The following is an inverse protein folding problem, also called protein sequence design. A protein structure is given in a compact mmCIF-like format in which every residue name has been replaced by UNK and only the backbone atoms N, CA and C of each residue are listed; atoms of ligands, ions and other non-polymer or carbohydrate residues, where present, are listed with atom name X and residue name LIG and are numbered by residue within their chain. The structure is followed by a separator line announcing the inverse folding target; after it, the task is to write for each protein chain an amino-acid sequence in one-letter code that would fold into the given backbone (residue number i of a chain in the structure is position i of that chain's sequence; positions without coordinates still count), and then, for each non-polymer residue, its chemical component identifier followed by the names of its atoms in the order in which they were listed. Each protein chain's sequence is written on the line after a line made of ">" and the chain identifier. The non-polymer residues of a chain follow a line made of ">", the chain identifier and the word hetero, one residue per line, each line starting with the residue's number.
data_IF_418309020618
#
_entry.id   IF_418309020618
#
_cell.length_a   1.000
_cell.length_b   1.000
_cell.length_c   1.000
_cell.angle_alpha   90.00
_cell.angle_beta   90.00
_cell.angle_gamma   90.00
#
_symmetry.space_group_name_H-M   'P 1'
#
loop_
_entity.id
_entity.type
_entity.pdbx_description
1 polymer ?
#
# COMPACT_ATOMS: atom_id res chain seq x y z
N UNK A 1 0.02 -2.80 21.07
CA UNK A 1 0.86 -2.62 19.77
C UNK A 1 1.38 -4.10 19.48
N UNK A 2 1.59 -4.27 18.60
CA UNK A 2 2.01 -5.89 17.88
C UNK A 2 3.71 -5.68 17.81
N UNK A 3 4.53 -7.00 17.98
CA UNK A 3 5.86 -7.11 17.46
C UNK A 3 5.80 -6.97 15.72
N UNK A 4 5.34 -7.22 15.61
CA UNK A 4 5.60 -7.31 13.93
C UNK A 4 4.12 -6.45 13.10
N UNK A 5 4.01 -5.37 12.62
CA UNK A 5 3.58 -5.31 11.16
C UNK A 5 3.98 -5.95 9.72
N UNK A 6 2.99 -6.21 9.19
CA UNK A 6 3.59 -7.27 7.78
C UNK A 6 2.26 -6.31 7.03
N UNK A 7 3.02 -5.70 5.72
CA UNK A 7 2.19 -4.80 4.71
C UNK A 7 2.16 -5.44 3.17
N UNK A 8 1.40 -6.40 3.12
CA UNK A 8 1.05 -7.23 1.48
C UNK A 8 1.17 -8.70 2.43
N UNK A 9 0.07 -8.73 1.43
CA UNK A 9 -0.59 -10.48 1.44
C UNK A 9 0.50 -11.35 0.63
N UNK A 10 1.07 -10.41 -0.46
CA UNK A 10 1.81 -11.74 -1.46
C UNK A 10 2.91 -12.76 -0.60
N UNK A 11 3.25 -13.30 -1.62
CA UNK A 11 3.91 -14.92 -0.91
C UNK A 11 5.17 -14.19 -0.09
N UNK A 12 6.18 -12.83 -0.16
CA UNK A 12 6.42 -12.22 0.61
C UNK A 12 6.05 -11.81 1.98
N UNK A 13 5.30 -11.65 2.07
CA UNK A 13 4.22 -11.08 3.44
C UNK A 13 3.54 -12.74 3.95
N UNK A 14 3.17 -13.41 3.20
CA UNK A 14 2.84 -14.72 3.50
C UNK A 14 3.57 -15.44 4.20
N UNK A 15 5.17 -15.55 3.64
CA UNK A 15 6.17 -16.22 4.57
C UNK A 15 6.10 -15.58 5.71
N UNK A 16 6.62 -14.07 5.62
CA UNK A 16 7.36 -13.11 6.98
C UNK A 16 5.97 -13.59 8.17
N UNK A 17 4.50 -13.75 7.70
CA UNK A 17 3.38 -13.76 9.20
C UNK A 17 3.69 -15.59 9.19
N UNK A 18 3.87 -16.32 8.60
CA UNK A 18 4.19 -17.91 8.88
C UNK A 18 5.28 -18.32 9.84
N UNK A 19 6.78 -16.96 8.95
CA UNK A 19 7.96 -17.29 10.45
C UNK A 19 7.43 -16.40 11.39
N UNK A 20 6.80 -15.38 11.66
CA UNK A 20 6.36 -14.60 12.96
C UNK A 20 5.18 -15.52 13.45
N UNK A 21 4.96 -16.12 13.35
CA UNK A 21 3.86 -17.24 14.08
C UNK A 21 4.62 -18.26 14.97
N UNK A 22 5.26 -19.13 13.55
CA UNK A 22 6.17 -20.24 14.17
C UNK A 22 7.18 -19.21 15.12
N UNK A 23 7.30 -18.09 15.21
CA UNK A 23 8.41 -17.75 16.47
C UNK A 23 7.42 -17.36 17.48
N UNK A 24 6.36 -17.42 17.87
CA UNK A 24 5.16 -16.84 18.61
C UNK A 24 5.33 -15.28 19.17
N UNK A 25 5.96 -14.58 17.48
CA UNK A 25 5.39 -13.10 17.90
C UNK A 25 4.04 -12.41 17.84
N UNK A 26 3.43 -11.95 18.51
CA UNK A 26 2.55 -10.85 18.15
C UNK A 26 2.71 -10.07 16.80
N UNK A 27 1.61 -9.99 15.53
CA UNK A 27 1.87 -9.62 14.48
C UNK A 27 0.40 -9.66 14.20
N UNK A 28 0.37 -8.65 12.82
CA UNK A 28 -0.42 -8.06 12.32
C UNK A 28 -0.16 -7.98 10.97
N UNK A 29 -0.85 -8.68 9.58
CA UNK A 29 -1.03 -8.71 8.18
C UNK A 29 -2.12 -7.58 7.74
N UNK A 30 -1.75 -7.10 6.57
CA UNK A 30 -2.63 -6.31 6.04
C UNK A 30 -2.51 -6.70 4.97
N UNK A 31 -3.46 -6.83 4.06
CA UNK A 31 -3.79 -7.28 2.61
C UNK A 31 -4.66 -7.49 1.89
N UNK A 32 -5.20 -8.38 1.11
CA UNK A 32 -5.96 -8.89 -0.20
C UNK A 32 -6.27 -10.50 1.33
N UNK A 33 -7.44 -10.50 1.09
CA UNK A 33 -7.71 -11.95 1.36
C UNK A 33 -7.57 -13.17 0.38
N UNK A 34 -7.88 -12.13 -0.74
CA UNK A 34 -7.88 -13.18 -2.20
C UNK A 34 -6.12 -13.23 -2.48
N UNK A 35 -5.38 -12.48 -1.90
CA UNK A 35 -4.08 -13.19 -2.04
C UNK A 35 -3.42 -11.88 -3.59
N UNK A 36 -2.62 -11.84 -3.82
CA UNK A 36 -2.21 -11.27 -5.37
C UNK A 36 -2.97 -11.89 -6.77
N UNK A 37 -3.43 -10.86 -7.46
CA UNK A 37 -3.66 -11.10 -8.24
C UNK A 37 -2.45 -11.46 -9.60
N UNK A 38 -1.35 -11.06 -8.90
CA UNK A 38 -0.44 -11.46 -9.99
C UNK A 38 -0.23 -12.95 -9.90
N UNK A 39 -0.13 -13.29 -9.03
CA UNK A 39 -0.38 -15.15 -9.10
C UNK A 39 -1.38 -15.86 -9.50
N UNK A 40 -2.40 -15.38 -9.51
CA UNK A 40 -3.44 -15.87 -10.32
C UNK A 40 -3.60 -15.52 -11.96
N UNK A 41 -3.08 -15.00 -12.65
CA UNK A 41 -2.14 -14.31 -13.73
C UNK A 41 -1.40 -15.28 -14.50
N UNK A 42 -0.43 -16.29 -13.75
CA UNK A 42 0.32 -17.49 -13.87
C UNK A 42 -0.62 -18.63 -14.57
N UNK A 43 -0.18 -19.15 -15.63
CA UNK A 43 -0.71 -19.68 -16.21
C UNK A 43 -0.42 -21.25 -16.47
N UNK A 44 1.13 -21.04 -15.89
CA UNK A 44 1.67 -21.99 -15.51
C UNK A 44 3.16 -22.03 -14.67
N UNK A 45 3.38 -22.11 -13.60
CA UNK A 45 4.51 -22.51 -13.01
C UNK A 45 5.68 -23.32 -13.05
N UNK A 46 6.69 -22.85 -13.24
CA UNK A 46 7.83 -24.67 -13.59
C UNK A 46 9.12 -24.22 -12.91
N UNK A 47 9.02 -22.63 -12.45
CA UNK A 47 10.48 -22.21 -11.61
C UNK A 47 10.48 -21.49 -10.11
N UNK A 48 9.22 -22.47 -9.05
CA UNK A 48 8.87 -22.78 -7.71
C UNK A 48 9.10 -24.23 -7.34
N UNK A 49 10.26 -24.13 -6.73
CA UNK A 49 10.25 -25.54 -6.15
C UNK A 49 9.37 -26.19 -5.47
N UNK A 50 8.83 -27.61 -5.82
CA UNK A 50 7.76 -28.08 -4.98
C UNK A 50 6.46 -27.62 -5.96
N UNK A 51 6.16 -26.87 -6.81
CA UNK A 51 4.95 -26.61 -7.97
C UNK A 51 5.24 -26.58 -9.25
N UNK A 52 5.57 -27.87 -9.55
CA UNK A 52 6.00 -28.03 -10.68
C UNK A 52 4.91 -28.32 -11.51
N UNK A 53 4.69 -27.53 -12.80
CA UNK A 53 3.55 -27.27 -13.88
C UNK A 53 2.16 -26.83 -13.12
N UNK A 54 2.08 -26.63 -12.11
CA UNK A 54 1.00 -26.01 -11.42
C UNK A 54 0.28 -24.41 -12.02
N UNK A 55 -1.16 -24.29 -11.87
CA UNK A 55 -1.99 -22.63 -12.20
C UNK A 55 -1.41 -21.92 -11.17
N UNK A 56 -1.28 -20.66 -11.23
CA UNK A 56 -1.15 -19.72 -10.52
C UNK A 56 -2.04 -19.56 -9.31
N UNK A 57 -3.43 -20.04 -9.35
CA UNK A 57 -4.46 -20.45 -8.94
C UNK A 57 -4.31 -21.49 -7.88
N UNK A 58 -3.70 -22.58 -8.34
CA UNK A 58 -3.69 -23.92 -7.92
C UNK A 58 -2.94 -23.76 -6.35
N UNK A 59 -1.69 -22.71 -7.05
CA UNK A 59 -0.62 -22.02 -5.82
C UNK A 59 -1.30 -21.81 -4.78
N UNK A 60 -2.06 -20.20 -5.27
CA UNK A 60 -2.84 -19.88 -3.99
C UNK A 60 -3.22 -20.89 -3.62
N UNK A 61 -4.43 -21.32 -3.54
CA UNK A 61 -5.42 -22.17 -2.83
C UNK A 61 -4.66 -22.92 -2.24
N UNK A 62 -3.31 -23.44 -2.38
CA UNK A 62 -2.18 -24.06 -1.54
C UNK A 62 -1.77 -22.65 -0.75
N UNK A 63 -1.34 -22.05 -1.03
CA UNK A 63 -1.47 -20.84 0.26
C UNK A 63 -2.45 -19.98 1.07
N UNK A 64 -3.65 -20.21 1.13
CA UNK A 64 -4.50 -19.81 1.81
C UNK A 64 -5.17 -21.07 2.03
N UNK A 65 -5.10 -22.22 1.74
CA UNK A 65 -4.77 -23.50 2.86
C UNK A 65 -3.78 -23.02 3.82
N UNK A 66 -2.45 -23.03 3.65
CA UNK A 66 -1.98 -23.12 4.38
C UNK A 66 -1.57 -22.01 5.54
N UNK A 67 -2.22 -20.69 5.59
CA UNK A 67 -2.21 -19.63 6.59
C UNK A 67 -3.19 -19.97 7.28
N UNK A 68 -4.41 -20.50 6.61
CA UNK A 68 -5.90 -21.41 7.78
C UNK A 68 -5.51 -22.38 8.59
N UNK A 69 -4.91 -22.73 8.17
CA UNK A 69 -4.22 -23.93 8.78
C UNK A 69 -3.20 -23.59 10.04
N UNK A 70 -2.35 -22.76 9.62
CA UNK A 70 -1.30 -22.02 10.82
C UNK A 70 -2.41 -20.90 11.71
N UNK A 71 -3.73 -20.81 11.61
CA UNK A 71 -4.12 -19.46 12.06
C UNK A 71 -4.01 -18.30 11.91
N UNK A 72 -3.57 -17.87 10.39
CA UNK A 72 -2.92 -16.51 9.85
C UNK A 72 -4.19 -15.61 9.73
N UNK A 73 -4.72 -14.69 10.33
CA UNK A 73 -5.82 -13.79 9.97
C UNK A 73 -5.12 -12.46 9.18
N UNK A 74 -6.15 -12.19 7.37
CA UNK A 74 -5.25 -11.67 6.48
C UNK A 74 -6.70 -9.77 7.50
N UNK A 75 -5.67 -8.81 7.30
CA UNK A 75 -6.71 -7.54 8.09
C UNK A 75 -6.63 -7.16 6.73
N UNK A 76 -8.09 -6.83 6.47
CA UNK A 76 -8.48 -6.26 4.67
C UNK A 76 -8.73 -4.52 4.82
N UNK A 77 -7.35 -4.13 5.42
CA UNK A 77 -7.53 -2.68 5.44
C UNK A 77 -6.27 -2.16 5.02
N UNK A 78 -6.37 -0.85 4.37
CA UNK A 78 -5.21 -0.40 3.13
C UNK A 78 -4.26 0.48 4.30
N UNK A 79 -3.49 0.15 4.33
CA UNK A 79 -2.37 1.02 4.98
C UNK A 79 -1.59 2.12 4.17
N UNK A 80 -1.91 3.43 4.37
CA UNK A 80 -1.71 4.73 3.62
C UNK A 80 -0.81 5.39 4.48
N UNK A 81 -0.20 5.23 5.22
CA UNK A 81 0.79 5.43 5.98
C UNK A 81 1.53 5.42 7.21
N UNK A 82 2.86 5.21 7.09
CA UNK A 82 3.64 4.79 8.02
C UNK A 82 4.69 5.38 8.91
N UNK A 83 4.84 6.06 9.98
CA UNK A 83 5.93 7.12 10.85
C UNK A 83 6.79 5.86 11.66
N UNK A 84 7.79 6.54 11.57
CA UNK A 84 9.00 5.97 12.45
C UNK A 84 8.70 6.98 13.86
N UNK A 85 9.04 6.07 14.79
CA UNK A 85 8.46 7.24 16.21
C UNK A 85 9.45 6.94 17.37
N UNK A 86 10.89 6.52 16.59
CA UNK A 86 11.89 5.91 17.39
C UNK A 86 12.10 5.14 18.51
N UNK A 87 11.57 3.72 18.02
CA UNK A 87 11.98 2.86 18.98
C UNK A 87 10.44 1.89 18.38
N UNK A 88 9.44 2.10 17.77
CA UNK A 88 8.43 2.00 17.38
C UNK A 88 7.65 2.60 16.15
N UNK A 89 6.76 1.96 15.31
CA UNK A 89 6.00 2.53 14.33
C UNK A 89 4.26 2.82 14.44
N UNK A 90 3.98 3.78 13.72
CA UNK A 90 2.71 3.85 13.75
C UNK A 90 2.05 3.97 12.57
N UNK A 91 1.27 3.25 12.39
CA UNK A 91 0.62 2.81 10.64
C UNK A 91 -1.18 3.11 10.49
N UNK A 92 -1.18 4.35 9.67
CA UNK A 92 -2.28 4.35 9.40
C UNK A 92 -3.15 3.73 8.25
N UNK A 93 -4.02 2.90 9.11
CA UNK A 93 -5.07 1.70 7.78
C UNK A 93 -6.51 1.96 7.91
N UNK A 94 -6.81 3.06 6.49
CA UNK A 94 -8.38 3.94 6.55
C UNK A 94 -8.63 4.74 7.61
N UNK A 95 -9.58 4.70 8.36
CA UNK A 95 -9.61 5.47 9.83
C UNK A 95 -9.35 5.15 11.39
N UNK A 96 -8.30 4.06 11.17
CA UNK A 96 -7.41 3.37 12.39
C UNK A 96 -6.55 3.84 12.19
N UNK A 97 -5.74 3.63 13.40
CA UNK A 97 -3.91 3.49 13.90
C UNK A 97 -3.84 2.11 14.55
N UNK A 98 -2.76 1.59 13.94
CA UNK A 98 -2.30 0.65 14.67
C UNK A 98 -0.63 0.93 14.50
N UNK A 99 -0.24 0.22 16.31
CA UNK A 99 1.27 0.44 16.57
C UNK A 99 2.01 -0.86 16.46
N UNK A 100 3.50 -0.64 16.39
CA UNK A 100 3.98 -2.33 16.35
C UNK A 100 5.49 -1.63 16.65
N UNK A 101 6.24 -3.17 17.32
CA UNK A 101 7.54 -2.39 17.35
C UNK A 101 8.59 -2.51 15.81
N UNK A 102 7.94 -3.44 15.23
CA UNK A 102 8.81 -3.44 13.99
C UNK A 102 8.14 -3.63 13.02
N UNK A 103 8.71 -3.60 11.41
CA UNK A 103 7.60 -3.34 10.37
C UNK A 103 8.10 -4.06 9.19
N UNK A 104 7.30 -5.12 8.28
CA UNK A 104 8.19 -5.80 7.32
C UNK A 104 7.50 -5.47 6.22
N UNK A 105 7.62 -4.20 4.88
CA UNK A 105 6.97 -4.08 3.69
C UNK A 105 7.24 -4.98 2.77
N UNK A 106 6.26 -5.62 2.10
CA UNK A 106 5.89 -6.55 1.28
C UNK A 106 4.92 -6.40 0.42
N UNK A 107 5.33 -4.96 -0.23
CA UNK A 107 4.41 -4.57 -0.78
C UNK A 107 4.25 -4.90 -2.82
N UNK A 108 5.13 -5.31 -2.94
CA UNK A 108 5.38 -5.71 -4.59
C UNK A 108 5.95 -4.26 -4.90
N UNK A 109 5.25 -4.20 -6.34
CA UNK A 109 5.75 -3.14 -7.12
C UNK A 109 4.69 -2.83 -8.42
N UNK A 110 3.57 -3.08 -7.91
CA UNK A 110 2.94 -2.77 -8.45
C UNK A 110 1.83 -0.95 -8.01
N UNK A 111 2.70 -0.47 -8.33
CA UNK A 111 2.54 1.08 -8.02
C UNK A 111 2.49 1.79 -9.14
N UNK A 112 1.07 2.68 -9.32
CA UNK A 112 0.44 3.69 -9.83
C UNK A 112 1.74 4.78 -10.52
N UNK A 113 2.25 4.89 -11.47
CA UNK A 113 3.80 6.11 -11.64
C UNK A 113 2.56 7.26 -10.76
N UNK A 114 3.34 8.19 -10.33
CA UNK A 114 3.13 9.63 -9.89
C UNK A 114 3.12 10.79 -10.98
N UNK A 115 1.15 10.97 -10.60
CA UNK A 115 1.09 12.49 -11.86
C UNK A 115 2.36 13.70 -11.57
N UNK A 116 2.52 14.60 -12.73
CA UNK A 116 3.42 15.99 -12.39
C UNK A 116 2.66 16.25 -11.16
N UNK A 117 3.86 16.72 -10.49
CA UNK A 117 3.67 17.71 -9.26
C UNK A 117 2.62 17.20 -7.60
N UNK A 118 2.66 15.58 -8.62
CA UNK A 118 1.79 14.83 -7.27
C UNK A 118 2.74 14.70 -5.68
N UNK A 119 4.38 15.09 -6.03
CA UNK A 119 5.04 14.63 -4.65
C UNK A 119 5.76 16.35 -4.50
N UNK A 120 5.54 16.99 -5.31
CA UNK A 120 5.86 18.77 -4.38
C UNK A 120 4.78 19.50 -3.73
N UNK A 121 3.19 18.98 -3.93
CA UNK A 121 2.56 19.09 -3.57
C UNK A 121 2.05 18.15 -2.46
N UNK A 122 2.57 16.99 -2.17
CA UNK A 122 2.22 16.12 -0.95
C UNK A 122 2.65 16.62 0.23
N UNK A 123 0.69 16.83 1.09
CA UNK A 123 1.29 17.63 2.27
C UNK A 123 0.61 19.00 2.31
N UNK A 124 0.36 19.15 0.82
CA UNK A 124 0.05 20.70 0.21
C UNK A 124 -1.05 20.91 -0.11
N UNK A 125 -1.64 20.17 -0.06
CA UNK A 125 -3.15 19.78 -0.70
C UNK A 125 -3.33 18.74 -1.45
N UNK A 126 -2.52 17.55 -1.89
CA UNK A 126 -2.28 16.61 -2.29
C UNK A 126 -2.27 15.48 -1.22
N UNK A 127 -3.30 14.23 -1.23
CA UNK A 127 -3.18 13.25 -0.06
C UNK A 127 -3.17 11.92 -0.53
N UNK A 128 -3.28 11.07 0.42
CA UNK A 128 -3.68 9.74 0.16
C UNK A 128 -4.20 9.07 0.76
N UNK A 129 -5.14 9.89 1.60
CA UNK A 129 -6.02 8.91 2.57
C UNK A 129 -7.19 10.19 2.58
N UNK A 130 -8.42 10.28 1.39
CA UNK A 130 -9.12 11.48 1.66
C UNK A 130 -9.86 11.50 3.30
N UNK A 131 -10.06 10.43 3.65
CA UNK A 131 -10.73 10.52 5.17
C UNK A 131 -10.10 11.09 5.98
N UNK A 132 -8.76 10.52 5.99
CA UNK A 132 -7.90 11.12 7.24
C UNK A 132 -7.87 12.60 6.99
N UNK A 133 -8.18 13.39 5.25
CA UNK A 133 -7.21 14.69 5.53
C UNK A 133 -8.50 15.82 5.40
N UNK A 134 -9.66 14.98 4.74
CA UNK A 134 -11.07 15.63 4.15
C UNK A 134 -11.16 16.77 5.37
N UNK A 135 -11.14 16.68 6.47
CA UNK A 135 -11.96 17.59 7.65
C UNK A 135 -11.37 18.99 7.37
N UNK A 136 -9.83 19.15 6.72
CA UNK A 136 -8.83 20.04 6.41
C UNK A 136 -9.65 20.79 5.18
N UNK A 137 -10.09 19.98 4.73
CA UNK A 137 -10.91 21.13 3.34
C UNK A 137 -12.59 20.97 2.95
N UNK A 138 -13.03 21.54 4.52
CA UNK A 138 -14.27 21.53 4.87
C UNK A 138 -14.79 23.02 3.89
N UNK A 139 -15.66 22.68 3.21
CA UNK A 139 -16.67 23.79 2.21
C UNK A 139 -15.51 24.09 1.43
N UNK A 140 -14.46 23.08 0.78
CA UNK A 140 -13.73 23.74 -0.55
C UNK A 140 -14.26 22.91 -1.24
N UNK A 141 -13.19 22.84 -2.28
CA UNK A 141 -13.35 22.34 -3.90
C UNK A 141 -12.24 21.25 -3.57
N UNK A 142 -12.54 19.80 -3.81
CA UNK A 142 -11.59 18.82 -3.86
C UNK A 142 -12.08 17.93 -5.11
N UNK A 143 -10.79 17.41 -5.81
CA UNK A 143 -10.52 16.51 -6.26
C UNK A 143 -10.09 15.67 -6.19
N UNK A 144 -10.68 14.17 -6.44
CA UNK A 144 -10.55 12.69 -6.21
C UNK A 144 -10.04 12.01 -7.49
N UNK A 145 -8.90 11.60 -7.35
CA UNK A 145 -8.12 10.11 -8.70
C UNK A 145 -8.50 9.18 -7.68
N UNK A 146 -9.19 8.18 -8.78
CA UNK A 146 -9.42 7.23 -8.03
C UNK A 146 -9.34 6.17 -9.01
N UNK A 147 -8.63 5.03 -8.73
CA UNK A 147 -7.64 4.03 -8.71
C UNK A 147 -8.93 2.69 -9.08
N UNK A 148 -9.90 2.74 -8.09
CA UNK A 148 -10.32 1.67 -7.77
C UNK A 148 -11.58 1.83 -7.37
N UNK A 149 -12.89 0.80 -6.80
CA UNK A 149 -14.72 1.31 -6.63
C UNK A 149 -14.13 1.09 -4.91
N UNK A 150 -13.22 1.36 -4.28
CA UNK A 150 -12.63 1.52 -2.69
C UNK A 150 -12.85 2.95 -2.72
N UNK A 151 -12.41 3.75 -3.60
CA UNK A 151 -12.09 5.30 -3.49
C UNK A 151 -13.64 5.82 -3.79
N UNK A 152 -14.49 5.01 -4.40
CA UNK A 152 -15.91 5.97 -4.41
C UNK A 152 -16.59 5.94 -2.42
N UNK A 153 -16.17 5.16 -1.99
CA UNK A 153 -16.67 5.24 -0.60
C UNK A 153 -16.10 6.53 -0.09
N UNK A 154 -14.62 6.52 0.03
CA UNK A 154 -13.77 7.93 0.15
C UNK A 154 -14.32 9.25 -0.65
N UNK A 155 -15.04 9.46 -1.43
CA UNK A 155 -15.43 10.17 -2.13
C UNK A 155 -17.11 10.39 -1.94
N UNK A 156 -17.70 9.56 -1.25
CA UNK A 156 -19.01 9.83 -0.83
C UNK A 156 -18.98 10.87 0.31
N UNK A 157 -17.64 10.01 1.40
CA UNK A 157 -17.92 10.75 2.84
C UNK A 157 -17.21 12.46 2.49
N UNK A 158 -16.23 12.35 1.54
CA UNK A 158 -15.62 13.84 1.58
C UNK A 158 -16.31 14.78 0.93
N UNK A 159 -17.78 14.66 0.14
CA UNK A 159 -18.86 14.86 0.09
C UNK A 159 -19.56 15.81 0.52
N UNK A 160 -19.56 14.66 2.33
CA UNK A 160 -20.30 15.59 3.36
C UNK A 160 -19.86 16.65 3.95
N UNK A 161 -18.43 16.93 4.05
CA UNK A 161 -17.45 18.35 4.33
C UNK A 161 -17.41 19.12 3.31
N UNK A 162 -16.84 18.78 2.12
CA UNK A 162 -16.76 19.58 1.21
C UNK A 162 -18.09 20.19 0.06
N UNK A 163 -17.27 21.54 -0.21
CA UNK A 163 -18.54 22.34 -1.20
C UNK A 163 -18.72 21.74 -2.39
N UNK A 164 -17.32 21.09 -2.74
CA UNK A 164 -17.81 20.18 -4.43
C UNK A 164 -16.55 19.44 -4.16
N UNK A 165 -17.32 18.00 -4.71
CA UNK A 165 -16.41 17.22 -5.17
C UNK A 165 -16.08 16.62 -6.64
N UNK A 166 -15.04 16.84 -7.60
CA UNK A 166 -14.71 16.49 -8.58
C UNK A 166 -14.01 14.81 -8.36
N UNK A 167 -14.72 13.76 -9.02
CA UNK A 167 -14.16 12.67 -9.18
C UNK A 167 -13.31 11.87 -10.62
N UNK A 168 -12.43 11.56 -10.44
CA UNK A 168 -11.61 11.62 -11.86
C UNK A 168 -11.36 10.01 -11.93
N UNK A 169 -12.54 9.19 -11.94
CA UNK A 169 -12.41 7.65 -12.08
C UNK A 169 -10.93 7.14 -13.14
N UNK A 170 -10.24 6.51 -12.82
CA UNK A 170 -8.55 5.75 -13.51
C UNK A 170 -9.07 4.21 -13.86
N UNK A 171 -10.14 4.02 -13.59
CA UNK A 171 -11.04 2.38 -14.41
C UNK A 171 -12.22 2.84 -14.43
N UNK A 172 -12.93 1.64 -15.34
CA UNK A 172 -13.91 1.74 -15.78
C UNK A 172 -15.13 0.93 -15.00
N UNK A 173 -16.43 0.90 -15.48
CA UNK A 173 -17.13 0.53 -14.96
C UNK A 173 -18.90 1.70 -14.49
N UNK A 174 -19.53 0.92 -13.67
CA UNK A 174 -20.28 1.83 -12.87
C UNK A 174 -20.09 2.44 -11.63
N UNK A 175 -20.06 3.90 -11.31
CA UNK A 175 -20.20 4.32 -10.21
C UNK A 175 -21.20 4.38 -8.88
N UNK A 176 -20.62 3.98 -7.75
CA UNK A 176 -21.77 4.02 -6.51
C UNK A 176 -20.88 5.18 -6.02
N UNK A 177 -21.54 6.56 -6.84
CA UNK A 177 -21.11 7.75 -5.88
C UNK A 177 -22.53 8.72 -6.05
N UNK A 178 -22.15 9.26 -5.11
CA UNK A 178 -23.41 10.35 -4.22
C UNK A 178 -24.19 11.12 -5.83
N UNK A 179 -25.07 11.57 -6.15
CA UNK A 179 -25.45 12.23 -7.42
C UNK A 179 -24.89 13.87 -7.43
N UNK A 180 -24.33 14.62 -6.22
CA UNK A 180 -23.97 15.78 -6.48
C UNK A 180 -22.36 15.95 -6.31
N UNK A 181 -21.45 14.72 -6.86
CA UNK A 181 -20.10 14.69 -7.16
C UNK A 181 -20.00 14.56 -8.60
N UNK A 182 -19.34 15.61 -8.99
CA UNK A 182 -18.73 15.56 -10.02
C UNK A 182 -17.99 14.38 -10.99
N UNK A 183 -18.95 13.72 -12.18
CA UNK A 183 -17.06 12.45 -12.73
C UNK A 183 -17.03 12.93 -13.71
N UNK A 184 -15.65 13.27 -13.73
CA UNK A 184 -15.28 13.56 -14.53
C UNK A 184 -14.00 12.89 -15.34
N UNK A 185 -14.11 12.00 -16.80
CA UNK A 185 -13.63 10.90 -17.48
C UNK A 185 -12.66 11.69 -17.98
N UNK A 186 -11.72 11.95 -17.80
CA UNK A 186 -10.57 12.14 -18.40
C UNK A 186 -9.33 12.31 -17.45
N UNK A 187 -7.74 12.34 -18.38
CA UNK A 187 -6.96 11.38 -17.46
C UNK A 187 -6.30 12.65 -16.97
N UNK A 188 -5.81 12.90 -15.48
CA UNK A 188 -4.55 13.41 -14.78
C UNK A 188 -3.23 13.82 -15.70
N UNK A 189 -3.07 14.93 -15.79
CA UNK A 189 -1.66 14.74 -16.33
C UNK A 189 -1.16 15.73 -15.59
N UNK A 190 -1.12 16.68 -14.57
CA UNK A 190 -0.92 17.75 -13.44
C UNK A 190 -1.27 18.30 -12.78
N UNK A 191 -0.88 18.41 -11.46
CA UNK A 191 -1.00 18.80 -10.41
C UNK A 191 -0.49 20.52 -10.15
N UNK A 192 -0.61 21.38 -10.16
CA UNK A 192 -0.20 22.83 -10.03
C UNK A 192 -0.63 23.51 -8.92
N UNK A 193 -0.01 24.36 -8.41
CA UNK A 193 -0.16 25.20 -7.39
C UNK A 193 1.04 26.55 -6.96
N UNK A 194 0.79 27.25 -6.24
CA UNK A 194 2.32 27.96 -6.17
C UNK A 194 2.69 27.64 -4.52
N UNK A 195 2.59 27.74 -2.90
CA UNK A 195 2.74 27.24 -2.16
C UNK A 195 1.83 25.81 -1.98
N UNK A 196 0.53 25.85 -2.86
CA UNK A 196 -0.42 24.63 -2.03
C UNK A 196 -0.66 24.30 -3.40
N UNK A 197 -1.70 23.57 -3.08
CA UNK A 197 -2.46 23.00 -4.66
C UNK A 197 -3.59 23.85 -5.26
N UNK A 198 -3.67 24.19 -6.34
CA UNK A 198 -5.02 25.39 -6.38
C UNK A 198 -5.72 24.86 -8.03
N UNK A 199 -5.12 24.19 -8.51
CA UNK A 199 -5.44 23.41 -9.74
C UNK A 199 -5.14 22.28 -10.24
N UNK A 200 -5.76 21.28 -11.01
CA UNK A 200 -5.99 19.81 -11.59
C UNK A 200 -6.01 19.75 -13.46
N UNK A 201 -4.98 19.83 -14.12
CA UNK A 201 -4.56 20.00 -14.99
C UNK A 201 -5.09 18.13 -15.93
N UNK A 202 -6.14 18.45 -16.40
CA UNK A 202 -6.41 16.74 -17.25
C UNK A 202 -6.17 16.88 -18.86
N UNK A 203 -6.35 15.88 -19.43
CA UNK A 203 -6.12 15.97 -20.83
C UNK A 203 -6.82 17.06 -21.57
N UNK A 204 -7.69 17.15 -20.92
CA UNK A 204 -8.04 18.28 -22.24
C UNK A 204 -9.01 19.38 -21.66
N UNK A 205 -9.12 19.52 -20.16
CA UNK A 205 -9.48 20.41 -19.11
C UNK A 205 -8.67 20.70 -17.75
N UNK A 206 -8.81 21.90 -17.78
CA UNK A 206 -8.64 21.96 -16.41
C UNK A 206 -9.67 22.62 -15.02
N UNK A 207 -9.17 21.84 -13.95
CA UNK A 207 -10.21 22.46 -12.39
C UNK A 207 -9.41 22.78 -11.43
N UNK A 208 -10.35 23.90 -11.11
CA UNK A 208 -9.59 24.30 -10.01
C UNK A 208 -9.87 24.04 -8.66
N UNK A 209 -8.98 23.72 -7.57
CA UNK A 209 -9.12 22.66 -6.59
C UNK A 209 -8.20 23.11 -5.47
N UNK A 210 -9.07 22.97 -4.52
CA UNK A 210 -8.14 23.10 -2.74
C UNK A 210 -7.52 22.03 -2.65
N UNK A 211 -7.58 20.93 -3.18
CA UNK A 211 -7.02 19.59 -2.83
C UNK A 211 -7.21 18.81 -3.79
N UNK A 212 -6.29 17.21 -3.47
CA UNK A 212 -6.12 16.37 -4.86
C UNK A 212 -6.05 15.16 -4.07
N UNK A 213 -6.51 14.66 -3.81
CA UNK A 213 -6.53 12.54 -2.89
C UNK A 213 -6.46 11.78 -4.25
N UNK A 214 -5.71 11.30 -4.32
CA UNK A 214 -5.02 9.95 -4.83
C UNK A 214 -4.93 8.59 -4.58
N UNK A 215 -6.48 8.39 -4.99
CA UNK A 215 -6.63 6.74 -4.08
C UNK A 215 -5.94 5.65 -5.16
N UNK A 216 -4.81 5.39 -4.81
CA UNK A 216 -4.40 4.20 -5.67
C UNK A 216 -4.23 2.72 -4.97
N UNK A 217 -4.38 1.91 -5.81
CA UNK A 217 -4.23 0.85 -5.09
C UNK A 217 -2.98 0.05 -3.97
N UNK A 218 -2.15 0.31 -4.33
CA UNK A 218 -0.56 0.80 -4.11
C UNK A 218 0.23 1.90 -4.03
N UNK A 219 0.57 2.27 -2.97
CA UNK A 219 1.71 3.39 -2.66
C UNK A 219 3.37 3.30 -3.10
N UNK A 220 4.06 4.39 -3.53
CA UNK A 220 5.18 3.58 -3.63
C UNK A 220 5.96 3.56 -2.60
N UNK A 221 6.90 2.88 -2.10
CA UNK A 221 7.82 2.79 -0.44
C UNK A 221 8.01 3.98 -0.02
N UNK A 222 8.53 4.97 -1.03
CA UNK A 222 9.06 6.36 -0.23
C UNK A 222 7.77 6.75 0.02
N UNK A 223 6.42 7.03 -0.58
CA UNK A 223 5.20 7.39 -0.04
C UNK A 223 4.85 7.12 1.21
N UNK A 224 4.61 5.66 1.67
CA UNK A 224 4.07 4.55 2.33
C UNK A 224 5.13 5.29 3.72
N UNK A 225 6.29 5.06 3.46
CA UNK A 225 7.67 5.42 4.69
C UNK A 225 8.18 6.35 4.56
N UNK A 226 8.15 7.97 4.79
CA UNK A 226 8.90 8.97 5.02
C UNK A 226 10.13 8.63 5.08
N UNK A 227 11.39 8.89 4.50
CA UNK A 227 12.85 8.59 4.59
C UNK A 227 13.51 7.49 4.37
N UNK A 228 12.31 6.70 3.52
CA UNK A 228 12.72 5.43 3.51
C UNK A 228 13.92 5.18 2.56
N UNK A 229 15.09 4.80 2.05
CA UNK A 229 15.94 5.04 0.90
C UNK A 229 15.74 3.97 -0.24
N UNK A 230 15.53 4.61 -1.64
CA UNK A 230 15.11 3.60 -2.45
C UNK A 230 16.50 3.81 -3.15
N UNK A 231 16.92 2.61 -4.26
CA UNK A 231 17.79 2.34 -5.25
C UNK A 231 17.22 1.81 -6.61
N UNK A 232 17.30 2.65 -7.59
CA UNK A 232 16.31 2.11 -8.76
C UNK A 232 14.62 1.95 -8.29
N UNK A 233 14.01 2.65 -7.57
CA UNK A 233 13.00 2.59 -7.69
C UNK A 233 12.33 1.70 -6.66
N UNK A 234 13.15 0.96 -5.83
CA UNK A 234 13.22 -0.22 -4.92
C UNK A 234 13.82 -0.10 -3.65
N UNK A 235 12.69 -0.45 -2.82
CA UNK A 235 13.97 -0.04 -1.79
C UNK A 235 15.20 -1.27 -1.39
N UNK A 236 16.11 0.03 -0.77
CA UNK A 236 17.41 -0.35 -0.22
C UNK A 236 17.55 -1.09 0.69
N UNK A 237 17.85 -2.50 0.80
CA UNK A 237 18.18 -3.53 1.90
C UNK A 237 19.38 -4.46 1.77
N UNK A 238 19.58 -4.51 2.95
CA UNK A 238 21.02 -5.62 3.55
C UNK A 238 20.96 -6.79 2.75
N UNK A 239 21.36 -7.65 3.11
CA UNK A 239 21.26 -9.28 2.79
C UNK A 239 20.17 -10.00 4.20
N UNK A 240 20.08 -9.15 5.14
CA UNK A 240 19.63 -9.57 5.90
C UNK A 240 18.10 -9.16 5.84
N UNK A 241 17.54 -7.87 5.23
CA UNK A 241 16.24 -7.25 4.32
C UNK A 241 16.47 -6.19 5.14
N UNK A 242 17.07 -6.04 5.97
CA UNK A 242 17.00 -4.37 6.77
C UNK A 242 17.04 -3.33 5.92
N UNK A 243 16.15 -2.12 5.56
CA UNK A 243 16.16 -0.64 5.54
C UNK A 243 17.31 -0.04 6.41
N UNK A 244 17.23 1.64 5.86
CA UNK A 244 18.10 2.74 6.41
C UNK A 244 17.30 2.91 7.93
N UNK A 245 16.00 2.22 7.95
CA UNK A 245 14.85 2.61 8.90
C UNK A 245 15.22 1.59 10.15
N UNK A 246 15.86 1.76 11.46
CA UNK A 246 15.89 0.48 12.10
C UNK A 246 14.46 0.11 12.82
N UNK A 247 14.59 -1.70 12.82
CA UNK A 247 13.45 -1.85 12.85
C UNK A 247 12.28 -1.92 11.54
N UNK A 248 12.82 -1.50 10.62
CA UNK A 248 11.93 -1.40 8.89
C UNK A 248 12.74 -2.64 8.43
N UNK A 249 12.00 -3.88 7.94
CA UNK A 249 12.31 -3.82 7.10
C UNK A 249 11.67 -4.75 5.68
N UNK A 250 11.93 -4.92 4.50
CA UNK A 250 11.39 -5.28 3.23
C UNK A 250 11.53 -6.31 2.66
N UNK A 251 10.73 -6.94 2.09
CA UNK A 251 11.15 -7.99 1.03
C UNK A 251 10.23 -8.16 -0.12
N UNK A 252 10.84 -8.89 -1.02
CA UNK A 252 9.82 -9.31 -2.07
C UNK A 252 10.15 -8.33 -3.10
N UNK A 253 9.06 -8.14 -4.47
CA UNK A 253 9.72 -7.11 -5.14
C UNK A 253 9.68 -6.00 -4.54
N UNK A 254 9.72 -5.35 -4.01
CA UNK A 254 9.69 -4.11 -3.66
C UNK A 254 11.16 -4.10 -3.23
N UNK A 255 12.06 -4.97 -3.18
CA UNK A 255 13.62 -4.71 -2.83
C UNK A 255 14.21 -4.84 -4.32
N UNK A 256 13.12 -5.42 -5.27
CA UNK A 256 14.09 -5.67 -6.68
C UNK A 256 14.37 -6.57 -6.83
N UNK A 257 14.69 -7.00 -8.72
CA UNK A 257 14.87 -8.40 -9.29
C UNK A 257 15.53 -9.17 -8.83
N UNK A 258 15.29 -10.23 -9.21
CA UNK A 258 14.56 -11.12 -10.50
C UNK A 258 12.79 -11.37 -8.86
N UNK A 259 11.70 -10.60 -9.53
CA UNK A 259 10.48 -10.64 -9.45
C UNK A 259 9.94 -12.04 -9.74
N UNK A 260 9.99 -13.14 -8.87
CA UNK A 260 9.54 -14.59 -8.40
C UNK A 260 9.65 -14.77 -7.15
N UNK A 261 8.27 -15.67 -7.10
CA UNK A 261 7.70 -16.20 -6.26
C UNK A 261 8.49 -16.72 -4.92
N UNK A 262 8.99 -17.37 -5.60
CA UNK A 262 10.41 -18.01 -4.72
C UNK A 262 11.11 -17.36 -4.22
N UNK A 263 11.73 -16.51 -4.97
CA UNK A 263 12.49 -14.97 -4.18
C UNK A 263 11.93 -14.37 -3.33
N UNK A 264 11.01 -13.55 -3.72
CA UNK A 264 10.06 -13.31 -2.62
C UNK A 264 9.35 -14.00 -1.32
N UNK A 265 9.32 -15.26 -1.37
CA UNK A 265 8.60 -15.98 -0.21
C UNK A 265 10.07 -16.19 0.93
N UNK A 266 11.61 -16.74 -0.25
CA UNK A 266 12.45 -16.86 0.14
C UNK A 266 13.02 -15.42 1.42
N UNK A 267 12.95 -14.51 0.71
CA UNK A 267 13.40 -13.20 1.48
C UNK A 267 11.86 -12.71 2.35
N UNK A 268 10.80 -12.84 2.03
CA UNK A 268 9.77 -12.52 3.56
C UNK A 268 10.04 -13.60 4.88
N UNK A 269 10.66 -14.96 4.65
CA UNK A 269 11.28 -15.91 5.48
C UNK A 269 12.30 -14.67 6.73
N UNK A 270 13.29 -14.63 5.51
CA UNK A 270 14.85 -13.72 6.01
C UNK A 270 14.27 -12.57 6.66
N UNK A 271 12.96 -11.48 6.18
CA UNK A 271 13.12 -10.18 6.58
C UNK A 271 11.98 -10.98 8.45
N UNK A 272 11.37 -11.63 8.36
CA UNK A 272 10.21 -12.40 9.75
C UNK A 272 11.65 -12.44 10.69
N UNK A 273 12.83 -13.26 10.05
CA UNK A 273 13.61 -13.83 11.54
C UNK A 273 14.44 -12.38 11.61
N UNK A 274 14.72 -11.66 10.62
CA UNK A 274 15.97 -10.58 11.20
C UNK A 274 14.32 -9.27 12.41
N UNK A 275 13.78 -9.35 11.95
CA UNK A 275 12.85 -8.46 12.95
C UNK A 275 12.48 -9.08 14.05
N UNK A 276 12.78 -10.52 14.40
CA UNK A 276 12.66 -11.50 15.28
C UNK A 276 13.49 -11.12 16.46
N UNK A 277 14.77 -11.32 15.30
CA UNK A 277 16.16 -10.97 16.15
C UNK A 277 16.66 -9.33 16.51
N UNK A 278 15.55 -8.45 15.80
CA UNK A 278 15.62 -7.33 16.46
C UNK A 278 15.00 -7.06 17.25
N UNK A 279 13.77 -7.69 17.79
CA UNK A 279 13.00 -7.74 19.17
C UNK A 279 14.09 -8.41 20.07
N UNK A 280 14.24 -9.88 19.54
CA UNK A 280 15.13 -10.16 21.00
C UNK A 280 16.27 -9.23 21.49
N UNK A 281 17.07 -8.12 20.75
CA UNK A 281 17.76 -7.45 21.31
C UNK A 281 16.93 -6.33 22.49
N UNK A 282 15.95 -6.03 22.24
CA UNK A 282 15.37 -5.17 22.54
C UNK A 282 14.74 -5.57 23.88
N UNK A 283 14.71 -6.87 24.34
CA UNK A 283 14.06 -7.59 25.42
C UNK A 283 15.33 -7.90 26.58
#
# INVERSE_FOLDING_TARGET
>A
MYDIAIIGSGPAGLSAALNAKIRNKNFIIFGYKNLTNKLMKAQKVNNYLGFYGMKGSEIKDRFENHIKEMGINITEERVNNIYSMGGYFVLMANEKVYEAKTIILATGIEYTKPISGEKDYLGKGVGYCATCDAPLYKEKIVSIIGYNKEAELEANYVKELAREVNYIPMYEGDYNLKPDINIIKEKPKEIMGETKVNRLVLEKTEIETDAVFVLKDSLSPGELVPGLELENNHIKVTRLMETNIEGCFAAGDCVGAPYQYIKSAGEGNIASLSAVRYLDKLS
#
